data_IF_568345478388
#
_entry.id   IF_568345478388
#
_cell.length_a   1.000
_cell.length_b   1.000
_cell.length_c   1.000
_cell.angle_alpha   90.00
_cell.angle_beta   90.00
_cell.angle_gamma   90.00
#
_symmetry.space_group_name_H-M   'P 1'
#
loop_
_entity.id
_entity.type
_entity.pdbx_description
1 polymer ?
#
# COMPACT_ATOMS: atom_id res chain seq x y z
N UNK A 1 17.21 0.07 12.99
CA UNK A 1 16.06 0.18 12.78
C UNK A 1 15.28 -0.61 14.20
N UNK A 2 14.49 0.11 15.15
CA UNK A 2 14.37 -0.36 16.85
C UNK A 2 12.85 -0.66 17.03
N UNK A 3 12.34 -0.97 15.38
CA UNK A 3 10.41 -0.91 16.35
C UNK A 3 10.43 -2.21 15.77
N UNK A 4 9.82 -2.78 17.14
CA UNK A 4 9.48 -4.64 17.31
C UNK A 4 7.78 -4.71 17.37
N UNK A 5 7.18 -3.31 17.29
CA UNK A 5 5.36 -3.42 17.13
C UNK A 5 5.32 -4.11 15.64
N UNK A 6 4.04 -4.32 15.41
CA UNK A 6 3.40 -4.56 13.90
C UNK A 6 3.16 -3.70 13.01
N UNK A 7 3.51 -3.57 11.94
CA UNK A 7 3.85 -2.30 11.41
C UNK A 7 2.47 -2.94 10.07
N UNK A 8 1.87 -1.84 9.57
CA UNK A 8 0.72 -1.68 8.29
C UNK A 8 1.45 -0.64 7.51
N UNK A 9 2.09 -1.26 6.01
CA UNK A 9 2.27 -0.21 5.21
C UNK A 9 1.54 -0.76 3.81
N UNK A 10 0.71 0.79 3.67
CA UNK A 10 -0.38 0.46 2.46
C UNK A 10 0.27 1.64 1.54
N UNK A 11 0.32 1.26 0.43
CA UNK A 11 0.85 1.77 -0.95
C UNK A 11 0.16 1.61 -2.38
N UNK A 12 -0.07 2.67 -3.36
CA UNK A 12 -0.31 3.04 -3.86
C UNK A 12 0.86 2.79 -5.44
N UNK A 13 0.64 1.91 -6.41
CA UNK A 13 2.02 1.37 -6.98
C UNK A 13 1.49 2.50 -8.35
N UNK A 14 0.88 3.42 -8.81
CA UNK A 14 0.98 4.36 -9.28
C UNK A 14 1.11 5.62 -8.66
N UNK A 15 1.47 5.80 -7.22
CA UNK A 15 1.68 6.81 -6.31
C UNK A 15 3.36 7.60 -7.10
N UNK A 16 2.76 8.50 -7.48
CA UNK A 16 3.97 9.58 -8.38
C UNK A 16 4.30 10.34 -6.81
N UNK A 17 3.93 10.32 -6.18
CA UNK A 17 4.58 11.02 -4.93
C UNK A 17 5.43 10.25 -3.80
N UNK A 18 5.32 9.15 -3.85
CA UNK A 18 6.08 8.31 -3.32
C UNK A 18 5.98 7.08 -4.46
N UNK A 19 7.12 6.60 -5.35
CA UNK A 19 7.15 5.98 -5.96
C UNK A 19 7.44 4.46 -5.75
N UNK A 20 6.86 3.03 -6.08
CA UNK A 20 6.81 2.18 -5.77
C UNK A 20 8.38 1.60 -4.95
N UNK A 21 9.03 1.90 -6.15
CA UNK A 21 10.67 1.61 -5.75
C UNK A 21 10.89 1.82 -3.88
N UNK A 22 10.23 2.82 -3.89
CA UNK A 22 10.88 3.73 -2.40
C UNK A 22 10.54 2.77 -1.66
N UNK A 23 9.06 2.50 -1.54
CA UNK A 23 8.62 1.67 -0.61
C UNK A 23 8.61 0.22 -0.49
N UNK A 24 8.71 -0.71 -1.98
CA UNK A 24 9.56 -1.65 -1.98
C UNK A 24 11.09 -1.56 -1.25
N UNK A 25 12.01 -0.66 -0.65
CA UNK A 25 13.08 -0.51 -0.29
C UNK A 25 12.97 -0.62 1.44
N UNK A 26 11.61 -0.59 1.85
CA UNK A 26 11.17 -0.78 2.83
C UNK A 26 10.69 -2.24 3.56
N UNK A 27 9.90 -2.34 2.38
CA UNK A 27 10.35 -3.98 2.57
C UNK A 27 11.18 -4.79 2.62
N UNK A 28 12.32 -4.33 2.19
CA UNK A 28 13.71 -5.35 1.72
C UNK A 28 14.59 -4.87 2.88
N UNK A 29 14.48 -3.54 3.15
CA UNK A 29 15.08 -3.71 4.61
C UNK A 29 15.02 -4.45 5.67
N UNK A 30 13.71 -4.81 5.81
CA UNK A 30 12.64 -5.40 7.11
C UNK A 30 13.42 -6.88 6.50
N UNK A 31 13.21 -7.63 5.46
CA UNK A 31 13.41 -8.82 5.31
C UNK A 31 15.43 -8.91 5.39
N UNK A 32 15.99 -7.65 5.07
CA UNK A 32 17.40 -8.05 5.45
C UNK A 32 17.64 -7.95 6.94
N UNK A 33 17.16 -7.75 7.73
CA UNK A 33 17.30 -7.15 8.95
C UNK A 33 16.69 -8.65 9.97
N UNK A 34 16.32 -9.71 8.65
CA UNK A 34 15.22 -10.71 9.43
C UNK A 34 14.35 -10.43 10.08
N UNK A 35 13.41 -9.34 10.08
CA UNK A 35 11.98 -8.67 10.84
C UNK A 35 11.12 -9.25 9.84
N UNK A 36 9.76 -9.76 10.73
CA UNK A 36 8.73 -10.42 10.58
C UNK A 36 7.55 -9.53 11.14
N UNK A 37 7.84 -8.16 11.23
CA UNK A 37 6.98 -7.20 12.04
C UNK A 37 6.16 -6.63 11.04
N UNK A 38 6.67 -6.09 9.71
CA UNK A 38 5.75 -5.57 8.82
C UNK A 38 4.85 -6.16 7.81
N UNK A 39 4.25 -6.04 7.65
CA UNK A 39 2.74 -5.97 6.59
C UNK A 39 3.02 -4.79 5.66
N UNK A 40 2.80 -5.52 4.59
CA UNK A 40 3.54 -4.74 3.43
C UNK A 40 2.30 -5.13 2.47
N UNK A 41 1.20 -3.95 1.99
CA UNK A 41 0.32 -4.22 0.87
C UNK A 41 0.59 -2.87 -0.11
N UNK A 42 0.33 -3.65 -1.72
CA UNK A 42 0.35 -2.54 -2.34
C UNK A 42 -1.37 -2.56 -3.26
N UNK A 43 -1.91 -1.61 -3.67
CA UNK A 43 -2.62 -1.13 -4.35
C UNK A 43 -2.47 -0.65 -5.55
N UNK A 44 -2.58 -2.32 -6.66
CA UNK A 44 -1.95 -1.97 -8.40
C UNK A 44 -2.68 -0.82 -8.57
N UNK A 45 -2.43 0.38 -9.70
CA UNK A 45 -2.73 1.21 -10.69
C UNK A 45 -3.53 2.17 -9.62
N UNK A 46 -3.30 2.39 -8.44
CA UNK A 46 -3.95 3.36 -7.42
C UNK A 46 -2.69 4.34 -7.05
N UNK A 47 -3.02 5.35 -7.35
CA UNK A 47 -2.10 6.56 -7.06
C UNK A 47 -1.98 7.19 -5.44
N UNK A 48 -1.49 7.98 -4.97
CA UNK A 48 -1.28 8.34 -3.13
C UNK A 48 -2.73 8.22 -2.92
N UNK A 49 -3.96 8.75 -3.32
CA UNK A 49 -5.04 8.83 -3.13
C UNK A 49 -5.64 7.90 -2.91
N UNK A 50 -5.14 6.72 -3.54
CA UNK A 50 -6.03 5.03 -3.08
C UNK A 50 -6.93 5.56 -4.26
N UNK A 51 -6.92 6.14 -5.75
CA UNK A 51 -7.88 6.43 -6.69
C UNK A 51 -6.70 5.55 -7.97
N UNK A 52 -7.91 4.28 -8.43
CA UNK A 52 -7.17 3.91 -10.08
C UNK A 52 -7.71 4.81 -11.10
N UNK A 53 -7.19 4.77 -11.73
CA UNK A 53 -7.16 5.44 -13.56
C UNK A 53 -7.97 4.24 -14.19
N UNK A 54 -9.14 4.15 -14.58
CA UNK A 54 -9.55 3.17 -15.98
C UNK A 54 -9.97 4.06 -16.77
N UNK A 55 -9.94 3.38 -17.86
CA UNK A 55 -10.23 3.77 -18.75
C UNK A 55 -11.77 3.13 -19.39
N UNK A 56 -12.92 3.40 -19.78
CA UNK A 56 -14.45 2.50 -19.50
C UNK A 56 -14.51 3.79 -20.62
N UNK A 57 -15.20 2.90 -21.70
CA UNK A 57 -15.66 3.70 -23.19
C UNK A 57 -14.61 4.70 -23.90
N UNK A 58 -13.61 4.44 -23.78
CA UNK A 58 -13.10 5.31 -24.59
C UNK A 58 -12.72 6.87 -23.42
N UNK A 59 -13.02 6.75 -22.09
CA UNK A 59 -12.72 7.90 -21.18
C UNK A 59 -12.23 7.17 -19.91
N UNK A 60 -11.16 8.51 -19.63
CA UNK A 60 -10.77 7.85 -18.72
C UNK A 60 -11.94 8.53 -17.40
N UNK A 61 -12.08 7.26 -15.75
CA UNK A 61 -12.47 7.32 -15.02
C UNK A 61 -11.54 7.06 -13.74
N UNK A 62 -11.89 7.81 -12.82
CA UNK A 62 -11.20 7.72 -11.44
C UNK A 62 -12.02 6.75 -10.54
N UNK A 63 -11.50 5.56 -10.19
CA UNK A 63 -12.40 4.62 -9.03
C UNK A 63 -11.63 4.75 -7.74
N UNK A 64 -12.31 4.95 -7.17
CA UNK A 64 -11.53 5.14 -5.49
C UNK A 64 -11.59 4.14 -4.99
N UNK A 65 -10.74 3.56 -4.31
CA UNK A 65 -10.49 2.04 -3.62
C UNK A 65 -10.14 2.61 -2.13
N UNK A 66 -10.22 3.83 -1.19
CA UNK A 66 -10.27 3.91 -0.33
C UNK A 66 -10.91 3.29 0.47
N UNK A 67 -12.45 3.36 0.20
CA UNK A 67 -13.00 1.74 1.11
C UNK A 67 -12.35 0.50 1.82
N UNK A 68 -11.75 -0.05 0.46
CA UNK A 68 -11.03 -0.99 0.65
C UNK A 68 -9.97 -0.84 1.00
N UNK A 69 -9.00 0.16 1.33
CA UNK A 69 -7.85 0.42 1.79
C UNK A 69 -8.12 1.01 3.50
N UNK A 70 -9.52 1.30 3.55
CA UNK A 70 -9.51 1.04 4.90
C UNK A 70 -10.16 0.01 5.69
N UNK A 71 -10.98 -0.82 4.98
CA UNK A 71 -11.04 -2.00 5.62
C UNK A 71 -9.74 -3.06 5.53
N UNK A 72 -9.13 -2.45 4.82
CA UNK A 72 -8.02 -3.54 5.14
C UNK A 72 -7.00 -2.73 6.22
N UNK A 73 -7.10 -1.89 6.70
CA UNK A 73 -6.77 -1.21 7.87
C UNK A 73 -7.58 -2.18 9.29
N UNK A 74 -8.68 -1.97 8.79
CA UNK A 74 -9.83 -2.74 10.35
C UNK A 74 -9.46 -4.25 10.41
N UNK A 75 -9.55 -5.25 9.36
CA UNK A 75 -9.25 -6.14 8.93
C UNK A 75 -8.01 -6.63 9.44
N UNK A 76 -6.94 -5.90 9.50
CA UNK A 76 -5.60 -5.91 9.97
C UNK A 76 -5.68 -5.96 11.57
N UNK A 77 -6.09 -4.49 11.56
CA UNK A 77 -6.58 -4.96 13.03
C UNK A 77 -6.96 -5.64 14.14
N UNK A 78 -8.32 -6.61 13.19
CA UNK A 78 -8.78 -7.30 14.36
C UNK A 78 -7.61 -8.46 14.16
N UNK A 79 -7.01 -8.97 13.34
CA UNK A 79 -6.26 -10.14 12.99
C UNK A 79 -4.87 -10.08 14.04
N UNK A 80 -4.48 -9.20 14.65
CA UNK A 80 -3.13 -8.65 15.67
C UNK A 80 -3.57 -9.13 16.85
#
# INVERSE_FOLDING_TARGET
MKLEIPILLLDGSADRNNPILQSDYVMLEFIRLGKTNLTYRVFPGCDHWFHEVVIKNGKEEHVSHRDEAFKTILDWLVSK
#
